data_IF_666760711226
#
_entry.id   IF_666760711226
#
_cell.length_a   1.000
_cell.length_b   1.000
_cell.length_c   1.000
_cell.angle_alpha   90.00
_cell.angle_beta   90.00
_cell.angle_gamma   90.00
#
_symmetry.space_group_name_H-M   'P 1'
#
loop_
_entity.id
_entity.type
_entity.pdbx_description
1 polymer ?
#
# COMPACT_ATOMS: atom_id res chain seq x y z
N UNK A 1 82.81 7.38 -33.65
CA UNK A 1 82.25 7.16 -32.93
C UNK A 1 81.66 6.45 -33.22
N UNK A 2 81.37 4.76 -32.96
CA UNK A 2 80.76 4.52 -33.04
C UNK A 2 78.70 4.41 -32.10
N UNK A 3 77.62 4.80 -32.60
CA UNK A 3 76.62 4.65 -31.84
C UNK A 3 76.18 3.68 -31.01
N UNK A 4 75.54 3.54 -29.79
CA UNK A 4 75.35 2.61 -28.82
C UNK A 4 73.95 2.14 -29.50
N UNK A 5 73.87 0.99 -29.10
CA UNK A 5 72.55 0.23 -29.47
C UNK A 5 71.55 0.42 -28.15
N UNK A 6 70.46 0.76 -29.21
CA UNK A 6 69.07 1.21 -28.37
C UNK A 6 68.63 -0.48 -27.54
N UNK A 7 68.18 -0.99 -26.63
CA UNK A 7 67.51 -2.23 -26.34
C UNK A 7 65.97 -1.79 -26.17
N UNK A 8 65.04 -2.40 -26.90
CA UNK A 8 64.01 -1.88 -26.46
C UNK A 8 63.49 -3.34 -25.14
N UNK A 9 62.56 -1.83 -24.83
CA UNK A 9 62.17 -2.16 -23.36
C UNK A 9 60.76 -2.92 -23.86
N UNK A 10 59.95 -4.21 -23.41
CA UNK A 10 58.73 -4.42 -23.75
C UNK A 10 57.90 -4.12 -23.07
N UNK A 11 56.60 -2.84 -23.83
CA UNK A 11 55.92 -2.37 -22.67
C UNK A 11 54.77 -3.49 -22.76
N UNK A 12 54.78 -4.63 -22.04
CA UNK A 12 53.63 -5.06 -21.28
C UNK A 12 52.74 -3.86 -20.91
N UNK A 13 51.37 -4.12 -21.32
CA UNK A 13 50.31 -2.96 -20.44
C UNK A 13 50.50 -4.06 -19.08
N UNK A 14 50.17 -3.36 -17.67
CA UNK A 14 50.19 -4.08 -16.78
C UNK A 14 48.47 -4.35 -16.80
N UNK A 15 47.99 -6.08 -16.91
CA UNK A 15 46.72 -6.17 -16.86
C UNK A 15 46.65 -6.47 -15.19
N UNK A 16 45.38 -5.86 -14.74
CA UNK A 16 45.39 -6.02 -13.38
C UNK A 16 44.58 -7.24 -12.97
N UNK A 17 45.15 -8.50 -12.84
CA UNK A 17 44.63 -9.44 -12.17
C UNK A 17 43.43 -10.17 -11.53
N UNK A 18 42.78 -9.00 -10.72
CA UNK A 18 41.65 -8.63 -9.70
C UNK A 18 40.84 -7.65 -10.05
N UNK A 19 40.42 -7.07 -10.93
CA UNK A 19 39.56 -6.46 -11.41
C UNK A 19 38.16 -7.19 -11.14
N UNK A 20 38.15 -7.44 -10.32
CA UNK A 20 36.63 -7.77 -10.13
C UNK A 20 35.65 -6.52 -10.75
N UNK A 21 34.81 -6.30 -11.48
CA UNK A 21 33.89 -5.40 -12.55
C UNK A 21 32.71 -5.28 -10.71
N UNK A 22 33.28 -4.33 -10.00
CA UNK A 22 31.79 -4.34 -8.87
C UNK A 22 30.57 -3.31 -10.07
N UNK A 23 29.87 -4.76 -10.02
CA UNK A 23 28.35 -4.29 -10.47
C UNK A 23 28.19 -3.25 -9.42
N UNK A 24 27.59 -2.25 -9.50
CA UNK A 24 26.71 -1.25 -8.08
C UNK A 24 25.74 -1.27 -8.58
N UNK A 25 24.95 -2.64 -8.62
CA UNK A 25 23.65 -2.61 -8.19
C UNK A 25 23.36 -2.15 -6.38
N UNK A 26 23.10 -1.09 -6.67
CA UNK A 26 22.53 -0.50 -4.97
C UNK A 26 21.43 -1.34 -4.33
N UNK A 27 21.12 -1.74 -3.33
CA UNK A 27 20.32 -2.23 -2.85
C UNK A 27 19.06 -1.23 -3.07
N UNK A 28 17.53 -1.89 -3.47
CA UNK A 28 16.59 -0.50 -3.72
C UNK A 28 16.16 -0.01 -2.72
N UNK A 29 16.54 -0.51 -1.29
CA UNK A 29 15.83 -0.25 0.31
C UNK A 29 17.20 0.13 1.25
N UNK A 30 18.13 0.56 0.55
CA UNK A 30 18.98 1.19 1.83
C UNK A 30 18.71 3.02 1.36
N UNK A 31 18.49 3.64 2.13
CA UNK A 31 18.25 4.87 2.30
C UNK A 31 19.79 5.65 1.96
N UNK A 32 20.05 6.36 1.25
CA UNK A 32 21.63 6.97 0.94
C UNK A 32 21.82 7.67 1.93
N UNK A 33 23.42 8.00 2.42
CA UNK A 33 24.09 8.89 3.49
C UNK A 33 23.31 10.28 3.32
N UNK A 34 23.73 10.83 2.06
CA UNK A 34 22.52 11.82 1.93
C UNK A 34 21.00 12.04 2.73
N UNK A 35 20.55 11.08 2.74
CA UNK A 35 19.50 11.69 3.18
C UNK A 35 19.07 11.59 4.41
N UNK A 36 18.17 12.62 5.22
CA UNK A 36 18.67 12.58 6.80
C UNK A 36 17.70 11.74 7.59
N UNK A 37 17.27 10.99 6.93
CA UNK A 37 17.04 9.57 7.71
C UNK A 37 17.90 8.37 7.33
N UNK A 38 19.00 8.63 6.60
CA UNK A 38 19.84 7.67 7.22
C UNK A 38 20.19 7.21 8.37
N UNK A 39 20.47 7.81 9.46
CA UNK A 39 20.54 7.72 10.76
C UNK A 39 19.12 7.69 11.19
N UNK A 40 18.17 7.41 12.04
CA UNK A 40 17.34 7.79 12.86
C UNK A 40 17.16 8.02 14.02
N UNK A 41 17.32 9.33 14.16
CA UNK A 41 17.17 9.90 15.49
C UNK A 41 16.09 10.39 16.73
N UNK A 42 15.41 9.94 17.05
CA UNK A 42 14.07 10.18 18.26
C UNK A 42 14.19 11.60 18.07
N UNK A 43 13.26 12.10 17.65
CA UNK A 43 12.41 13.21 18.70
C UNK A 43 12.01 13.57 19.71
N UNK A 44 12.75 14.29 20.75
CA UNK A 44 12.06 14.17 22.33
C UNK A 44 10.58 15.17 21.69
N UNK A 45 9.60 14.64 23.31
CA UNK A 45 8.21 15.50 22.93
C UNK A 45 8.33 17.26 22.71
N UNK A 46 7.65 17.58 21.76
CA UNK A 46 7.62 19.29 22.22
C UNK A 46 7.92 19.96 21.97
N UNK A 47 9.38 19.49 20.80
CA UNK A 47 10.28 20.42 20.82
C UNK A 47 10.54 21.79 19.72
N UNK A 48 9.40 21.68 18.62
CA UNK A 48 8.46 22.57 17.95
C UNK A 48 6.97 22.85 18.08
N UNK A 49 6.29 23.49 18.08
CA UNK A 49 5.20 23.93 18.03
C UNK A 49 4.98 25.20 16.21
N UNK A 50 5.13 24.19 15.60
CA UNK A 50 4.60 24.84 14.10
C UNK A 50 2.88 24.86 14.16
N UNK A 51 2.43 26.30 13.81
CA UNK A 51 1.15 26.49 13.59
C UNK A 51 0.62 25.88 12.16
N UNK A 52 -0.14 25.21 12.80
CA UNK A 52 -1.33 24.73 11.81
C UNK A 52 -1.60 25.52 10.78
N UNK A 53 -1.19 25.66 9.65
CA UNK A 53 -1.98 26.12 8.70
C UNK A 53 -3.40 26.05 8.19
N UNK A 54 -4.27 26.68 8.05
CA UNK A 54 -5.58 27.09 7.72
C UNK A 54 -5.37 26.17 6.36
N UNK A 55 -5.93 25.45 6.28
CA UNK A 55 -6.56 24.78 4.40
C UNK A 55 -7.65 24.94 4.10
N UNK A 56 -8.17 26.17 2.84
CA UNK A 56 -9.42 26.12 2.67
C UNK A 56 -9.70 25.04 1.72
N UNK A 57 -11.48 24.59 1.60
CA UNK A 57 -12.08 24.09 0.62
C UNK A 57 -12.52 22.70 2.10
N UNK A 58 -13.46 21.99 1.57
CA UNK A 58 -14.06 21.07 2.05
C UNK A 58 -14.20 19.86 1.31
N UNK A 59 -14.00 18.83 1.76
CA UNK A 59 -13.96 17.67 0.54
C UNK A 59 -15.19 16.81 1.41
N UNK A 60 -16.16 16.30 0.58
CA UNK A 60 -17.54 15.79 0.56
C UNK A 60 -17.35 14.50 1.27
N UNK A 61 -18.13 14.76 2.52
CA UNK A 61 -18.22 13.29 3.69
C UNK A 61 -18.65 12.31 2.61
N UNK A 62 -17.62 11.10 2.98
CA UNK A 62 -18.63 9.66 2.39
C UNK A 62 -19.90 9.36 2.65
N UNK A 63 -20.54 8.68 2.38
CA UNK A 63 -21.71 8.29 3.08
C UNK A 63 -21.87 6.69 3.85
N UNK A 64 -22.42 7.05 4.34
CA UNK A 64 -22.52 5.68 5.47
C UNK A 64 -23.48 4.28 4.97
N UNK A 65 -22.62 3.32 4.64
CA UNK A 65 -22.98 2.29 3.55
C UNK A 65 -24.08 1.61 4.66
N UNK A 66 -23.53 1.32 5.56
CA UNK A 66 -24.11 0.44 7.12
C UNK A 66 -25.00 1.41 7.79
N UNK A 67 -25.53 2.86 7.81
CA UNK A 67 -26.33 3.49 8.59
C UNK A 67 -27.46 3.10 8.81
N UNK A 68 -28.09 2.33 10.01
CA UNK A 68 -29.24 1.95 10.66
C UNK A 68 -30.05 1.92 9.59
N UNK A 69 -30.27 1.18 8.27
CA UNK A 69 -32.00 0.56 8.17
C UNK A 69 -32.24 -0.61 8.88
N UNK A 70 -33.37 -0.89 8.96
CA UNK A 70 -34.15 -1.36 10.09
C UNK A 70 -33.75 -2.70 9.46
N UNK A 71 -33.36 -3.61 9.99
CA UNK A 71 -33.42 -5.24 10.39
C UNK A 71 -32.56 -6.06 9.54
N UNK A 72 -31.52 -5.84 8.45
CA UNK A 72 -30.30 -6.63 8.03
C UNK A 72 -29.16 -5.98 8.00
N UNK A 73 -27.83 -6.44 8.39
CA UNK A 73 -26.93 -5.76 7.81
C UNK A 73 -26.17 -6.26 6.35
N UNK A 74 -25.77 -5.21 5.89
CA UNK A 74 -26.12 -5.18 4.52
C UNK A 74 -24.66 -6.16 4.27
N UNK A 75 -23.64 -6.33 5.45
CA UNK A 75 -22.37 -7.37 4.62
C UNK A 75 -22.82 -8.79 5.31
N UNK A 76 -24.06 -9.09 5.95
CA UNK A 76 -24.25 -10.06 6.04
C UNK A 76 -24.11 -11.33 4.83
N UNK A 77 -23.22 -12.40 5.14
CA UNK A 77 -23.16 -13.53 3.82
C UNK A 77 -24.17 -13.64 3.08
N UNK A 78 -25.07 -14.10 4.30
CA UNK A 78 -26.50 -14.35 3.57
C UNK A 78 -27.23 -13.52 2.32
N UNK A 79 -27.15 -12.32 2.80
CA UNK A 79 -27.59 -11.04 1.74
C UNK A 79 -26.94 -11.20 0.36
N UNK A 80 -25.22 -11.28 0.73
CA UNK A 80 -24.44 -11.24 0.07
C UNK A 80 -24.79 -12.09 -1.42
N UNK A 81 -24.69 -13.51 -0.52
CA UNK A 81 -25.03 -14.75 -1.58
C UNK A 81 -25.99 -14.34 -2.33
N UNK A 82 -27.40 -13.99 -1.71
CA UNK A 82 -28.53 -13.66 -2.24
C UNK A 82 -28.76 -12.72 -3.74
N UNK A 83 -27.97 -11.73 -3.28
CA UNK A 83 -27.56 -10.52 -4.22
C UNK A 83 -26.48 -11.08 -5.60
N UNK A 84 -25.69 -11.73 -4.88
CA UNK A 84 -24.39 -12.53 -6.28
C UNK A 84 -24.43 -13.80 -6.10
N UNK A 85 -25.76 -14.57 -6.82
CA UNK A 85 -26.21 -15.75 -7.16
C UNK A 85 -25.80 -15.97 -8.43
N UNK A 86 -24.65 -17.64 -8.24
CA UNK A 86 -23.51 -17.37 -9.26
C UNK A 86 -25.02 -18.35 -10.40
N UNK A 87 -24.08 -18.68 -11.35
CA UNK A 87 -24.84 -18.84 -12.48
C UNK A 87 -25.51 -20.23 -12.50
N UNK A 88 -26.98 -20.29 -12.69
CA UNK A 88 -27.24 -21.58 -13.18
C UNK A 88 -26.89 -22.72 -14.01
N UNK A 89 -26.17 -22.23 -14.72
CA UNK A 89 -25.47 -23.50 -16.12
C UNK A 89 -24.03 -22.74 -16.74
N UNK A 90 -23.36 -23.30 -16.36
CA UNK A 90 -21.98 -23.23 -16.54
C UNK A 90 -22.13 -23.34 -18.70
N UNK A 91 -22.41 -22.03 -19.11
CA UNK A 91 -22.31 -21.91 -20.71
C UNK A 91 -20.77 -21.85 -21.17
N UNK A 92 -20.12 -22.63 -21.69
CA UNK A 92 -18.62 -22.35 -22.33
C UNK A 92 -19.23 -21.35 -23.22
N UNK A 93 -18.87 -20.53 -23.60
CA UNK A 93 -18.81 -19.74 -24.62
C UNK A 93 -17.59 -19.51 -25.50
N UNK A 94 -17.49 -19.51 -26.65
CA UNK A 94 -16.55 -19.20 -27.49
C UNK A 94 -15.57 -17.84 -26.63
N UNK A 95 -14.36 -18.21 -27.10
CA UNK A 95 -13.64 -17.27 -26.59
C UNK A 95 -13.57 -15.82 -27.50
N UNK A 96 -13.45 -15.05 -26.83
CA UNK A 96 -13.70 -13.52 -27.13
C UNK A 96 -14.61 -12.82 -27.93
N UNK A 97 -15.97 -13.70 -27.21
CA UNK A 97 -17.49 -13.51 -27.51
C UNK A 97 -17.82 -12.37 -26.41
N UNK A 98 -19.01 -11.85 -26.71
CA UNK A 98 -19.43 -11.06 -26.04
C UNK A 98 -19.97 -11.46 -24.78
N UNK A 99 -20.15 -12.38 -25.03
CA UNK A 99 -20.80 -13.46 -23.48
C UNK A 99 -19.71 -13.98 -23.00
N UNK A 100 -18.62 -14.42 -23.35
CA UNK A 100 -17.45 -14.61 -22.15
C UNK A 100 -17.14 -13.35 -21.73
N UNK A 101 -17.15 -12.20 -22.57
CA UNK A 101 -16.85 -10.72 -21.88
C UNK A 101 -17.56 -10.67 -20.51
N UNK A 102 -19.32 -10.80 -20.67
CA UNK A 102 -19.83 -10.42 -20.06
C UNK A 102 -19.99 -11.31 -18.69
N UNK A 103 -19.55 -12.91 -18.71
CA UNK A 103 -19.24 -13.47 -17.27
C UNK A 103 -17.83 -12.99 -16.63
N UNK A 104 -16.92 -12.77 -17.50
CA UNK A 104 -16.12 -12.15 -16.54
C UNK A 104 -16.39 -11.25 -15.49
N UNK A 105 -17.16 -9.96 -16.26
CA UNK A 105 -17.14 -8.21 -15.44
C UNK A 105 -18.35 -8.92 -14.60
N UNK A 106 -19.02 -9.76 -14.65
CA UNK A 106 -20.16 -10.23 -13.89
C UNK A 106 -19.21 -10.54 -12.63
N UNK A 107 -18.42 -11.77 -12.96
CA UNK A 107 -17.57 -12.66 -11.64
C UNK A 107 -16.53 -11.48 -10.89
N UNK A 108 -16.32 -10.61 -11.71
CA UNK A 108 -15.09 -9.54 -11.38
C UNK A 108 -16.25 -8.40 -10.35
N UNK A 109 -17.81 -8.43 -10.97
CA UNK A 109 -18.46 -7.17 -10.42
C UNK A 109 -18.95 -7.99 -8.22
N UNK A 110 -19.35 -9.47 -8.80
CA UNK A 110 -19.34 -10.05 -7.75
C UNK A 110 -18.13 -10.10 -6.56
N UNK A 111 -16.69 -10.64 -6.47
CA UNK A 111 -16.08 -10.54 -6.04
C UNK A 111 -15.65 -9.38 -5.58
N UNK A 112 -15.96 -8.28 -6.32
CA UNK A 112 -15.44 -6.75 -5.96
C UNK A 112 -16.34 -6.83 -4.52
N UNK A 113 -17.54 -6.96 -5.52
CA UNK A 113 -18.70 -6.45 -4.12
C UNK A 113 -18.76 -7.23 -2.73
N UNK A 114 -18.22 -8.22 -2.73
CA UNK A 114 -18.24 -9.12 -1.61
C UNK A 114 -16.75 -8.99 -0.81
N UNK A 115 -15.78 -9.02 -1.62
CA UNK A 115 -14.36 -7.83 -0.79
C UNK A 115 -14.85 -6.86 0.07
N UNK A 116 -15.30 -5.78 -0.86
CA UNK A 116 -15.44 -4.42 -0.61
C UNK A 116 -16.68 -4.08 0.25
N UNK A 117 -17.51 -5.17 0.68
CA UNK A 117 -18.42 -4.91 1.86
C UNK A 117 -18.06 -5.34 2.98
N UNK A 118 -17.37 -6.59 3.23
CA UNK A 118 -16.21 -7.45 4.11
C UNK A 118 -15.24 -6.41 4.48
N UNK A 119 -14.66 -5.52 3.78
CA UNK A 119 -13.32 -4.57 3.73
C UNK A 119 -14.01 -3.15 4.86
N UNK A 120 -15.43 -2.99 4.30
CA UNK A 120 -15.90 -1.85 5.08
C UNK A 120 -16.48 -1.64 6.03
N UNK A 121 -17.11 -3.12 6.85
CA UNK A 121 -17.58 -3.45 7.62
C UNK A 121 -16.56 -3.64 8.68
N UNK A 122 -15.31 -4.11 8.29
CA UNK A 122 -13.83 -4.37 9.09
C UNK A 122 -13.65 -2.84 9.94
N UNK A 123 -13.28 -2.05 8.80
CA UNK A 123 -13.02 -0.52 8.56
C UNK A 123 -14.17 0.17 9.68
N UNK A 124 -15.45 -0.05 9.62
CA UNK A 124 -16.44 0.54 10.51
C UNK A 124 -16.77 0.20 12.08
N UNK A 125 -15.89 -1.38 12.00
CA UNK A 125 -16.23 -2.30 13.55
C UNK A 125 -14.46 -0.93 14.04
N UNK A 126 -13.63 -1.11 13.34
CA UNK A 126 -12.35 -0.87 14.02
C UNK A 126 -12.60 0.60 13.98
N UNK A 127 -13.03 1.16 13.73
CA UNK A 127 -13.10 2.59 14.12
C UNK A 127 -14.21 2.93 14.83
N UNK A 128 -14.97 2.39 14.99
CA UNK A 128 -16.30 2.54 16.30
C UNK A 128 -15.92 2.03 17.34
N UNK A 129 -14.77 1.05 17.49
CA UNK A 129 -14.33 0.50 18.54
C UNK A 129 -12.75 1.64 19.04
N UNK A 130 -12.48 1.93 18.30
CA UNK A 130 -11.29 3.08 18.34
C UNK A 130 -11.53 4.36 18.98
N UNK A 131 -13.20 4.81 18.45
CA UNK A 131 -14.10 6.32 18.73
C UNK A 131 -14.16 5.87 20.45
N UNK A 132 -15.10 4.98 20.59
CA UNK A 132 -16.03 4.35 21.99
C UNK A 132 -14.69 4.24 23.29
N UNK A 133 -13.35 3.56 22.40
CA UNK A 133 -12.26 3.18 23.23
C UNK A 133 -11.30 4.81 23.91
N UNK A 134 -11.47 5.65 22.78
CA UNK A 134 -11.54 6.89 23.70
C UNK A 134 -11.73 7.48 24.20
N UNK A 135 -13.23 7.61 24.29
CA UNK A 135 -14.54 8.42 24.44
C UNK A 135 -14.49 8.10 26.42
N UNK A 136 -14.05 6.45 26.27
CA UNK A 136 -14.36 5.60 27.86
C UNK A 136 -12.84 6.25 28.72
N UNK A 137 -11.82 6.53 27.64
CA UNK A 137 -10.79 7.10 28.67
C UNK A 137 -10.90 8.42 28.76
N UNK A 138 -11.04 9.13 28.36
CA UNK A 138 -12.02 10.17 28.58
C UNK A 138 -12.99 10.81 30.06
N UNK A 139 -13.97 9.75 29.48
CA UNK A 139 -14.99 9.59 30.27
C UNK A 139 -14.14 9.12 32.02
N UNK A 140 -13.34 8.32 32.26
CA UNK A 140 -12.86 7.77 33.55
C UNK A 140 -11.85 8.74 34.10
N UNK A 141 -11.32 9.57 32.90
CA UNK A 141 -10.52 10.72 33.66
C UNK A 141 -10.91 11.73 34.26
N UNK A 142 -12.31 12.15 33.46
CA UNK A 142 -13.46 12.84 34.15
C UNK A 142 -14.07 12.47 35.38
N UNK A 143 -14.64 11.18 35.57
CA UNK A 143 -14.72 10.44 36.92
C UNK A 143 -13.77 10.51 37.55
N UNK A 144 -12.66 10.27 37.68
CA UNK A 144 -11.70 10.34 38.40
C UNK A 144 -11.45 11.80 39.66
N UNK A 145 -11.54 12.67 38.45
CA UNK A 145 -11.28 14.63 39.19
C UNK A 145 -12.25 14.94 39.58
#
# INVERSE_FOLDING_TARGET
>A
MPPRPSIPVPTRPWTCPSCRHYSITLPTQAVGPEHPRYIPFPTPPQQTSTPRKWMKGILPVPRSVFARKRGKDVASDDLIERTTPDAFTETAFPEGSREAWRTKVAEQRKRNLREGLRELKERQVRSTANTRARQGRVQRERDEM
#
